data_IF_545754843731
#
_entry.id   IF_545754843731
#
_cell.length_a   1.000
_cell.length_b   1.000
_cell.length_c   1.000
_cell.angle_alpha   90.00
_cell.angle_beta   90.00
_cell.angle_gamma   90.00
#
_symmetry.space_group_name_H-M   'P 1'
#
loop_
_entity.id
_entity.type
_entity.pdbx_description
1 polymer ?
#
# COMPACT_ATOMS: atom_id res chain seq x y z
N UNK A 1 -0.84 1.57 15.81
CA UNK A 1 -0.26 2.24 15.48
C UNK A 1 -0.07 3.19 14.14
N UNK A 2 0.42 4.48 13.67
CA UNK A 2 0.57 5.27 12.66
C UNK A 2 1.77 4.89 12.24
N UNK A 3 1.56 5.18 10.49
CA UNK A 3 2.40 5.05 9.43
C UNK A 3 3.84 6.10 9.91
N UNK A 4 3.08 7.43 10.49
CA UNK A 4 4.27 8.59 10.80
C UNK A 4 5.55 8.04 11.95
N UNK A 5 4.42 7.44 12.78
CA UNK A 5 5.23 7.00 14.22
C UNK A 5 6.26 5.63 13.49
N UNK A 6 5.73 4.65 12.88
CA UNK A 6 6.63 4.09 12.26
C UNK A 6 7.89 4.18 11.38
N UNK A 7 7.44 5.30 10.41
CA UNK A 7 8.57 5.91 9.97
C UNK A 7 9.71 6.56 10.71
N UNK A 8 8.93 7.41 11.10
CA UNK A 8 10.23 7.94 12.65
C UNK A 8 10.76 7.43 13.47
N UNK A 9 10.39 5.36 13.42
CA UNK A 9 11.37 4.93 13.79
C UNK A 9 12.20 4.62 12.97
N UNK A 10 12.11 4.14 11.87
CA UNK A 10 13.33 3.66 10.77
C UNK A 10 14.35 5.08 10.55
N UNK A 11 13.70 6.05 11.37
CA UNK A 11 14.68 6.94 10.92
C UNK A 11 14.54 7.74 9.44
N UNK A 12 13.64 7.46 8.90
CA UNK A 12 13.12 8.15 7.37
C UNK A 12 12.70 9.31 6.72
N UNK A 13 12.90 9.78 6.16
CA UNK A 13 11.84 10.92 5.62
C UNK A 13 10.54 10.67 5.07
N UNK A 14 9.39 11.52 5.16
CA UNK A 14 8.79 11.20 4.20
C UNK A 14 8.81 10.93 2.87
N UNK A 15 9.56 12.23 2.06
CA UNK A 15 9.89 11.74 0.94
C UNK A 15 10.66 10.33 0.34
N UNK A 16 11.72 9.80 1.24
CA UNK A 16 12.20 8.54 1.28
C UNK A 16 11.23 7.54 1.03
N UNK A 17 9.89 7.53 2.30
CA UNK A 17 9.22 6.54 2.60
C UNK A 17 8.54 6.48 0.90
N UNK A 18 7.98 7.76 0.68
CA UNK A 18 7.23 7.88 -0.92
C UNK A 18 7.91 7.37 -1.76
N UNK A 19 9.00 7.22 -1.92
CA UNK A 19 9.64 6.95 -3.06
C UNK A 19 10.14 5.36 -3.58
N UNK A 20 10.26 5.12 -1.90
CA UNK A 20 9.66 3.20 -1.39
C UNK A 20 8.84 2.87 -1.70
N UNK A 21 7.59 3.50 -1.85
CA UNK A 21 6.06 2.98 -1.95
C UNK A 21 5.69 3.37 -2.83
N UNK A 22 6.73 4.09 -3.98
CA UNK A 22 6.21 4.75 -5.42
C UNK A 22 5.14 5.32 -5.48
N UNK A 23 4.57 6.37 -4.74
CA UNK A 23 3.72 6.99 -4.25
C UNK A 23 4.00 9.11 -4.35
N UNK A 24 3.37 9.88 -4.25
CA UNK A 24 3.79 11.29 -4.24
C UNK A 24 4.20 11.84 -2.85
N UNK A 25 4.69 12.22 -1.90
CA UNK A 25 4.94 12.99 -1.37
C UNK A 25 3.96 13.51 -0.26
N UNK A 26 3.47 14.26 -1.42
CA UNK A 26 2.36 14.73 -1.02
C UNK A 26 0.92 13.57 -0.55
N UNK A 27 0.28 12.48 -1.60
CA UNK A 27 0.14 11.07 -1.12
C UNK A 27 0.51 10.89 0.53
N UNK A 28 1.55 10.48 0.42
CA UNK A 28 2.51 10.00 2.03
C UNK A 28 1.43 10.88 3.24
N UNK A 29 1.59 12.35 2.89
CA UNK A 29 1.51 12.88 4.09
C UNK A 29 -0.20 13.41 4.22
N UNK A 30 -0.80 13.28 3.00
CA UNK A 30 -2.30 12.72 3.57
C UNK A 30 -3.08 11.55 3.76
N UNK A 31 -2.13 10.42 3.69
CA UNK A 31 -2.04 9.05 4.44
C UNK A 31 -2.06 9.21 5.69
N UNK A 32 -0.14 10.05 5.66
CA UNK A 32 0.05 10.41 7.68
C UNK A 32 -1.05 11.06 8.35
N UNK A 33 -1.43 11.67 7.76
CA UNK A 33 -2.64 12.72 8.49
C UNK A 33 -4.37 12.69 8.64
N UNK A 34 -4.63 11.18 7.77
CA UNK A 34 -5.82 10.62 7.79
C UNK A 34 -6.90 11.50 7.03
N UNK A 35 -6.23 12.61 6.02
CA UNK A 35 -7.37 13.21 5.07
C UNK A 35 -7.63 12.55 4.20
N UNK A 36 -6.87 11.59 3.79
CA UNK A 36 -6.85 10.30 2.62
C UNK A 36 -6.97 8.73 3.36
N UNK A 37 -8.27 8.39 3.01
CA UNK A 37 -8.28 6.63 3.20
C UNK A 37 -7.08 5.80 2.42
N UNK A 38 -6.47 4.91 2.26
CA UNK A 38 -6.13 4.19 1.67
C UNK A 38 -7.33 3.48 0.95
N UNK A 39 -7.84 3.25 0.11
CA UNK A 39 -8.40 2.13 -0.47
C UNK A 39 -7.93 1.17 -1.54
N UNK A 40 -7.00 1.47 -2.17
CA UNK A 40 -5.96 0.54 -2.93
C UNK A 40 -5.36 -0.16 -2.04
N UNK A 41 -5.67 -2.11 -2.37
CA UNK A 41 -5.34 -3.29 -1.95
C UNK A 41 -3.61 -3.03 -2.47
N UNK A 42 -3.05 -2.93 -2.97
CA UNK A 42 -1.59 -3.11 -3.91
C UNK A 42 -1.00 -1.91 -2.95
N UNK A 43 -1.59 -0.80 -3.00
CA UNK A 43 -0.62 0.41 -1.81
C UNK A 43 -0.56 0.14 -0.49
N UNK A 44 -1.75 -0.73 0.35
CA UNK A 44 -1.85 -1.11 1.34
C UNK A 44 -0.93 -2.09 1.57
N UNK A 45 -1.30 -3.35 0.83
CA UNK A 45 -0.34 -4.61 1.15
C UNK A 45 0.90 -3.93 0.70
N UNK A 46 1.61 -3.35 -0.02
CA UNK A 46 2.89 -2.47 -0.20
C UNK A 46 3.41 -1.71 0.76
N UNK A 47 2.65 -1.06 1.85
CA UNK A 47 2.71 -0.39 2.95
C UNK A 47 3.45 -1.12 4.23
N UNK A 48 2.40 -2.53 4.19
CA UNK A 48 2.38 -3.32 5.23
C UNK A 48 3.48 -4.06 5.01
N UNK A 49 3.90 -4.87 3.77
CA UNK A 49 5.13 -5.15 3.28
C UNK A 49 6.39 -4.26 3.84
N UNK A 50 6.78 -3.12 3.76
CA UNK A 50 7.51 -2.71 3.90
C UNK A 50 7.63 -1.95 5.59
N UNK A 51 6.50 -2.37 6.10
CA UNK A 51 6.67 -2.33 7.53
C UNK A 51 6.82 -3.91 8.05
N UNK A 52 6.75 -4.74 7.46
CA UNK A 52 6.69 -6.24 8.07
C UNK A 52 5.46 -6.34 8.80
N UNK A 53 4.49 -6.19 8.73
CA UNK A 53 3.30 -6.21 9.58
C UNK A 53 2.35 -7.17 8.22
N UNK A 54 1.21 -7.43 9.12
CA UNK A 54 0.14 -7.81 7.80
C UNK A 54 -0.33 -6.81 7.54
N UNK A 55 -1.36 -6.94 6.34
CA UNK A 55 -2.02 -5.32 6.13
C UNK A 55 -2.93 -5.12 7.20
N UNK A 56 -3.71 -5.86 7.61
CA UNK A 56 -5.00 -6.09 8.26
C UNK A 56 -4.60 -5.18 9.74
N UNK A 57 -3.52 -5.56 10.63
CA UNK A 57 -2.62 -4.74 11.44
C UNK A 57 -2.61 -3.11 10.96
N UNK A 58 -2.24 -2.71 10.14
CA UNK A 58 -1.94 -1.54 9.89
C UNK A 58 -3.24 -0.62 9.39
N UNK A 59 -4.16 -1.48 8.54
CA UNK A 59 -5.34 -0.94 8.11
C UNK A 59 -6.55 -1.94 8.21
N UNK A 60 -7.28 -1.77 9.16
CA UNK A 60 -8.12 -2.67 9.97
C UNK A 60 -9.48 -2.25 9.35
N UNK A 61 -9.64 -1.42 8.68
CA UNK A 61 -10.69 -1.59 7.60
C UNK A 61 -10.55 -3.17 6.36
N UNK A 62 -9.65 -3.14 5.94
CA UNK A 62 -9.10 -4.78 5.24
C UNK A 62 -9.67 -5.94 6.34
N UNK A 63 -10.17 -5.88 7.10
CA UNK A 63 -10.40 -6.87 8.48
C UNK A 63 -12.23 -7.77 8.20
N UNK A 64 -12.75 -6.02 7.73
CA UNK A 64 -13.84 -6.22 8.16
C UNK A 64 -15.26 -7.05 7.37
N UNK A 65 -14.68 -6.19 5.93
CA UNK A 65 -15.29 -6.60 4.80
C UNK A 65 -14.11 -6.75 3.55
N UNK A 66 -13.49 -7.56 3.10
CA UNK A 66 -12.24 -7.76 2.02
C UNK A 66 -13.11 -8.21 1.03
N UNK A 67 -13.87 -6.88 0.57
CA UNK A 67 -14.24 -7.36 -1.05
C UNK A 67 -13.00 -6.69 -2.05
N UNK A 68 -12.63 -7.61 -2.73
CA UNK A 68 -11.69 -7.43 -3.65
C UNK A 68 -12.24 -5.99 -4.50
N UNK A 69 -11.04 -4.94 -4.60
CA UNK A 69 -11.85 -3.74 -5.69
C UNK A 69 -11.97 -3.72 -6.75
N UNK A 70 -13.56 -3.47 -7.03
CA UNK A 70 -14.44 -3.42 -8.20
C UNK A 70 -13.92 -3.79 -9.34
N UNK A 71 -13.89 -4.55 -9.99
CA UNK A 71 -12.93 -5.40 -11.45
C UNK A 71 -13.10 -4.08 -12.60
N UNK A 72 -12.47 -2.89 -12.06
CA UNK A 72 -12.78 -1.95 -13.35
C UNK A 72 -12.28 -2.52 -14.66
N UNK A 73 -13.11 -2.50 -15.49
CA UNK A 73 -13.42 -3.18 -16.82
C UNK A 73 -12.63 -1.84 -18.05
N UNK A 74 -12.34 -0.92 -17.12
CA UNK A 74 -11.57 0.15 -18.28
C UNK A 74 -10.33 0.49 -18.08
N UNK A 75 -9.71 -0.57 -16.93
CA UNK A 75 -8.00 -0.30 -17.09
C UNK A 75 -7.58 -1.09 -18.17
N UNK A 76 -7.27 -0.57 -19.31
CA UNK A 76 -6.48 -1.05 -20.64
C UNK A 76 -4.86 -1.04 -19.68
N UNK A 77 -4.22 -2.64 -19.96
CA UNK A 77 -3.07 -2.58 -19.27
C UNK A 77 -2.77 -3.58 -18.41
N UNK A 78 -3.97 -4.54 -17.77
CA UNK A 78 -3.86 -5.44 -17.15
C UNK A 78 -3.09 -7.02 -18.07
N UNK A 79 -1.67 -7.15 -17.89
CA UNK A 79 -1.60 -7.92 -18.90
C UNK A 79 -1.67 -9.32 -17.53
N UNK A 80 -2.09 -10.12 -17.63
CA UNK A 80 -2.54 -11.41 -16.34
C UNK A 80 -1.10 -12.36 -16.14
N UNK A 81 -0.75 -12.60 -17.33
CA UNK A 81 0.13 -13.18 -17.84
C UNK A 81 1.78 -13.31 -18.20
N UNK A 82 2.26 -12.29 -17.27
CA UNK A 82 3.99 -12.28 -17.24
C UNK A 82 4.66 -13.29 -16.25
N UNK A 83 3.82 -13.82 -15.22
CA UNK A 83 4.19 -15.23 -14.65
C UNK A 83 4.26 -16.30 -15.51
N UNK A 84 5.48 -16.18 -16.04
CA UNK A 84 6.04 -17.92 -17.05
C UNK A 84 6.20 -18.69 -15.59
N UNK A 85 5.63 -19.72 -15.28
CA UNK A 85 6.18 -20.89 -14.62
C UNK A 85 7.29 -21.30 -15.01
N UNK A 86 8.88 -21.04 -14.27
CA UNK A 86 9.92 -21.27 -15.06
C UNK A 86 9.78 -22.84 -13.85
N UNK A 87 8.95 -23.83 -14.69
CA UNK A 87 9.27 -25.09 -14.41
C UNK A 87 10.64 -25.83 -13.85
N UNK A 88 11.84 -25.67 -12.92
CA UNK A 88 12.31 -26.22 -12.79
C UNK A 88 12.26 -27.82 -12.74
#
# INVERSE_FOLDING_TARGET
>A
MSIKHMRAKKGISQEELAKKLGISRSTLSRIETGKVKVTDFFLADTIAAFFEMPVEELFPEFLLDRKSPPFNKHKKGWNFWNCSPTLE
#
